data_IF_275572266686
#
_entry.id   IF_275572266686
#
_cell.length_a   1.000
_cell.length_b   1.000
_cell.length_c   1.000
_cell.angle_alpha   90.00
_cell.angle_beta   90.00
_cell.angle_gamma   90.00
#
_symmetry.space_group_name_H-M   'P 1'
#
loop_
_entity.id
_entity.type
_entity.pdbx_description
1 polymer ?
#
# COMPACT_ATOMS: atom_id res chain seq x y z
N UNK A 1 6.04 -5.20 -11.19
CA UNK A 1 6.19 -5.54 -9.59
C UNK A 1 7.41 -6.31 -9.55
N UNK A 2 8.45 -6.35 -10.52
CA UNK A 2 9.92 -7.06 -10.29
C UNK A 2 10.95 -6.07 -9.31
N UNK A 3 10.42 -4.88 -9.46
CA UNK A 3 11.53 -3.90 -8.23
C UNK A 3 10.69 -4.12 -6.44
N UNK A 4 9.59 -4.13 -6.15
CA UNK A 4 8.93 -4.22 -4.95
C UNK A 4 10.12 -5.06 -3.82
N UNK A 5 10.46 -6.12 -3.94
CA UNK A 5 11.25 -7.13 -3.52
C UNK A 5 12.61 -6.53 -3.30
N UNK A 6 13.72 -6.36 -4.74
CA UNK A 6 14.57 -4.86 -4.52
C UNK A 6 14.93 -4.01 -3.49
N UNK A 7 13.63 -3.42 -3.30
CA UNK A 7 13.18 -2.19 -3.16
C UNK A 7 13.56 -2.17 -1.73
N UNK A 8 12.53 -3.48 -1.23
CA UNK A 8 12.09 -3.94 -0.11
C UNK A 8 13.61 -4.18 0.95
N UNK A 9 14.41 -5.07 0.00
CA UNK A 9 15.96 -5.33 0.56
C UNK A 9 17.08 -3.76 0.65
N UNK A 10 16.57 -3.19 -0.48
CA UNK A 10 17.86 -1.76 0.19
C UNK A 10 17.17 -1.03 1.31
N UNK A 11 15.37 -0.91 1.42
CA UNK A 11 15.12 -0.30 2.79
C UNK A 11 16.11 -1.35 3.71
N UNK A 12 15.79 -2.51 3.89
CA UNK A 12 16.31 -2.79 5.12
C UNK A 12 17.50 -2.77 5.49
N UNK A 13 18.07 -2.88 4.49
CA UNK A 13 19.74 -2.60 4.26
C UNK A 13 20.31 -1.37 4.74
N UNK A 14 19.55 -0.40 4.30
CA UNK A 14 19.65 1.46 4.54
C UNK A 14 18.46 1.56 5.35
N UNK A 15 18.53 1.01 6.19
CA UNK A 15 17.38 1.63 7.64
C UNK A 15 18.03 2.60 8.94
N UNK A 16 19.14 2.45 8.96
CA UNK A 16 19.33 2.95 9.85
C UNK A 16 19.64 4.78 9.45
N UNK A 17 20.47 4.59 8.05
CA UNK A 17 20.55 5.95 7.24
C UNK A 17 19.17 6.64 7.25
N UNK A 18 18.16 5.96 6.85
CA UNK A 18 16.80 6.29 6.48
C UNK A 18 16.34 6.70 8.37
N UNK A 19 16.49 5.74 9.23
CA UNK A 19 15.54 6.21 10.23
C UNK A 19 16.49 7.12 10.61
N UNK A 20 18.23 8.05 10.71
CA UNK A 20 18.44 8.99 11.08
C UNK A 20 17.56 10.09 10.55
N UNK A 21 17.64 10.32 9.12
CA UNK A 21 17.33 10.86 8.51
C UNK A 21 15.98 11.43 8.81
N UNK A 22 14.98 10.44 9.33
CA UNK A 22 13.26 10.36 9.24
C UNK A 22 13.10 11.08 11.08
N UNK A 23 14.22 11.07 12.01
CA UNK A 23 14.23 11.55 13.19
C UNK A 23 14.12 13.34 13.13
N UNK A 24 14.35 13.60 12.13
CA UNK A 24 14.00 15.25 11.59
C UNK A 24 12.41 15.50 12.50
N UNK A 25 11.35 14.66 12.12
CA UNK A 25 10.16 14.80 11.45
C UNK A 25 9.46 13.92 12.88
N UNK A 26 8.17 14.67 13.19
CA UNK A 26 7.17 13.31 14.33
C UNK A 26 7.45 12.33 13.81
N UNK A 27 7.09 11.17 14.84
CA UNK A 27 7.10 9.82 14.69
C UNK A 27 5.48 10.06 13.48
N UNK A 28 4.53 10.56 13.58
CA UNK A 28 3.37 10.29 12.68
C UNK A 28 3.64 10.48 11.20
N UNK A 29 4.59 11.59 11.49
CA UNK A 29 4.77 12.32 9.85
C UNK A 29 5.88 11.53 9.29
N UNK A 30 6.73 11.05 10.13
CA UNK A 30 7.92 10.28 9.86
C UNK A 30 7.40 8.81 9.19
N UNK A 31 6.21 8.00 9.91
CA UNK A 31 5.38 6.97 9.00
C UNK A 31 4.87 7.06 7.69
N UNK A 32 3.88 8.31 8.50
CA UNK A 32 3.20 8.67 6.85
C UNK A 32 4.44 8.86 5.67
N UNK A 33 5.09 9.66 5.66
CA UNK A 33 6.17 9.77 5.05
C UNK A 33 6.92 8.83 4.08
N UNK A 34 7.15 8.08 4.70
CA UNK A 34 8.02 7.04 4.48
C UNK A 34 7.37 6.27 3.59
N UNK A 35 6.07 5.88 4.36
CA UNK A 35 4.77 4.67 3.50
C UNK A 35 4.80 5.15 2.07
N UNK A 36 4.14 6.70 2.06
CA UNK A 36 3.48 7.63 1.06
C UNK A 36 4.88 7.51 -0.13
N UNK A 37 5.87 7.45 0.43
CA UNK A 37 6.83 7.23 -0.69
C UNK A 37 7.29 5.85 -0.99
N UNK A 38 7.57 5.12 -0.12
CA UNK A 38 7.20 3.68 -0.70
C UNK A 38 6.36 3.05 -1.66
N UNK A 39 4.63 4.10 -1.22
CA UNK A 39 3.59 3.52 -2.40
C UNK A 39 4.11 3.97 -3.39
N UNK A 40 4.74 5.49 -3.61
CA UNK A 40 5.13 6.26 -4.97
C UNK A 40 5.91 5.79 -5.32
N UNK A 41 6.95 5.27 -4.93
CA UNK A 41 8.01 4.18 -5.75
C UNK A 41 7.44 2.93 -6.08
N UNK A 42 6.51 1.93 -5.45
CA UNK A 42 5.80 0.91 -5.77
C UNK A 42 5.28 1.59 -7.59
N UNK A 43 4.29 2.56 -7.47
CA UNK A 43 3.84 2.64 -8.22
C UNK A 43 4.54 3.41 -10.07
N UNK A 44 5.89 3.90 -9.03
CA UNK A 44 6.53 4.17 -10.38
C UNK A 44 7.71 2.66 -11.32
N UNK A 45 7.53 1.69 -10.22
CA UNK A 45 7.82 0.45 -10.76
C UNK A 45 6.39 -0.22 -11.72
N UNK A 46 5.66 0.34 -10.97
CA UNK A 46 4.36 -0.79 -11.96
C UNK A 46 4.42 0.37 -13.28
N UNK A 47 4.54 1.51 -12.81
CA UNK A 47 4.53 2.51 -14.05
C UNK A 47 5.52 1.93 -15.53
N UNK A 48 6.96 1.79 -14.69
CA UNK A 48 8.08 1.72 -16.10
C UNK A 48 7.53 0.17 -16.49
N UNK A 49 7.20 -0.74 -15.59
CA UNK A 49 6.92 -2.13 -16.46
C UNK A 49 5.39 -2.00 -17.08
N UNK A 50 4.74 -1.36 -16.97
CA UNK A 50 3.63 -1.24 -18.02
C UNK A 50 3.89 -0.14 -19.29
N UNK A 51 4.53 0.66 -19.09
CA UNK A 51 5.23 1.89 -20.59
C UNK A 51 5.39 0.86 -21.61
N UNK A 52 5.73 0.08 -21.69
CA UNK A 52 6.76 -0.64 -22.91
C UNK A 52 5.37 -1.94 -23.39
N UNK A 53 4.51 -1.43 -22.58
CA UNK A 53 3.21 -2.36 -22.95
C UNK A 53 2.28 -2.22 -24.35
N UNK A 54 1.63 -3.04 -24.90
CA UNK A 54 0.49 -1.95 -25.63
C UNK A 54 -0.52 -1.55 -24.96
N UNK A 55 -1.29 -0.68 -24.68
CA UNK A 55 -2.35 0.17 -24.20
C UNK A 55 -3.28 -0.65 -23.73
N UNK A 56 -3.95 -2.00 -24.71
CA UNK A 56 -5.17 -2.42 -24.13
C UNK A 56 -4.45 -3.84 -23.24
N UNK A 57 -3.02 -3.94 -22.70
CA UNK A 57 -2.35 -4.41 -21.59
C UNK A 57 -1.63 -3.73 -20.78
N UNK A 58 -1.84 -2.54 -20.87
CA UNK A 58 -1.63 -1.65 -19.46
C UNK A 58 -2.72 -1.80 -18.11
N UNK A 59 -2.16 -2.29 -17.20
CA UNK A 59 -2.32 -2.36 -16.00
C UNK A 59 -2.42 -0.96 -14.69
N UNK A 60 -2.93 0.20 -15.39
CA UNK A 60 -2.54 1.20 -14.47
C UNK A 60 -4.14 1.95 -14.54
N UNK A 61 -4.47 2.62 -13.62
CA UNK A 61 -5.49 3.57 -13.32
C UNK A 61 -5.56 4.25 -14.62
N UNK A 62 -4.51 5.03 -14.58
CA UNK A 62 -4.85 6.24 -15.88
C UNK A 62 -3.64 5.73 -16.99
N UNK A 63 -3.79 5.90 -18.54
CA UNK A 63 -2.86 5.47 -19.59
C UNK A 63 -1.75 6.64 -19.26
N UNK A 64 -1.87 7.79 -18.88
CA UNK A 64 -1.07 8.78 -19.02
C UNK A 64 0.19 8.49 -17.55
N UNK A 65 1.28 8.14 -17.70
CA UNK A 65 1.91 8.03 -16.55
C UNK A 65 2.25 8.98 -15.49
N UNK A 66 2.26 9.95 -15.93
CA UNK A 66 2.47 11.15 -14.57
C UNK A 66 0.96 11.58 -13.82
N UNK A 67 -0.11 11.53 -14.38
CA UNK A 67 -1.41 11.23 -13.74
C UNK A 67 -1.89 10.05 -12.90
N UNK A 68 -0.93 8.85 -13.50
CA UNK A 68 -1.25 7.49 -12.86
C UNK A 68 -0.59 7.80 -11.34
N UNK A 69 0.80 8.50 -11.53
CA UNK A 69 1.84 8.96 -10.36
C UNK A 69 0.78 9.98 -9.07
N UNK A 70 -0.13 10.58 -9.63
CA UNK A 70 -1.16 11.49 -9.44
C UNK A 70 -2.58 11.07 -8.47
N UNK A 71 -2.71 10.28 -9.03
CA UNK A 71 -4.04 9.13 -8.33
C UNK A 71 -2.79 8.42 -7.28
N UNK A 72 -1.79 7.66 -7.90
CA UNK A 72 -0.64 7.27 -6.53
C UNK A 72 -0.61 8.05 -5.45
N UNK A 73 -0.51 9.06 -5.47
CA UNK A 73 -0.11 10.37 -4.74
C UNK A 73 -1.63 10.17 -3.40
N UNK A 74 -2.85 10.43 -3.72
CA UNK A 74 -3.76 10.02 -2.93
C UNK A 74 -4.67 9.04 -2.54
N UNK A 75 -4.09 7.91 -3.62
CA UNK A 75 -4.27 6.68 -2.66
C UNK A 75 -3.54 6.06 -2.20
N UNK A 76 -1.97 5.99 -1.95
CA UNK A 76 -0.89 5.87 -0.99
C UNK A 76 -0.98 7.06 0.05
N UNK A 77 -1.45 8.04 0.32
CA UNK A 77 -1.63 8.98 1.30
C UNK A 77 -2.87 8.73 1.83
N UNK A 78 -4.07 8.87 1.35
CA UNK A 78 -5.23 7.93 2.56
C UNK A 78 -4.83 6.69 3.17
N UNK A 79 -4.44 5.78 2.14
CA UNK A 79 -4.00 4.16 2.94
C UNK A 79 -3.01 4.39 3.83
N UNK A 80 -2.22 5.06 3.82
CA UNK A 80 -0.97 5.32 4.96
C UNK A 80 -1.96 6.30 6.36
N UNK A 81 -2.50 7.25 5.77
CA UNK A 81 -3.53 7.99 6.51
C UNK A 81 -4.07 7.27 7.24
N UNK A 82 -5.11 5.98 6.73
CA UNK A 82 -6.11 5.19 7.53
C UNK A 82 -4.78 4.49 8.92
N UNK A 83 -3.92 3.77 8.07
CA UNK A 83 -2.94 3.16 8.95
C UNK A 83 -2.48 4.36 10.61
N UNK A 84 -2.08 5.34 10.07
CA UNK A 84 -1.57 6.55 10.71
C UNK A 84 -3.07 6.49 12.22
N UNK A 85 -3.63 6.92 11.57
CA UNK A 85 -5.55 6.79 12.75
C UNK A 85 -5.18 5.52 13.84
N UNK A 86 -5.08 4.48 12.93
CA UNK A 86 -5.11 3.05 13.52
C UNK A 86 -4.06 2.93 14.47
N UNK A 87 -2.48 3.57 13.91
CA UNK A 87 -1.36 3.02 15.08
C UNK A 87 -1.83 3.88 16.13
N UNK A 88 -2.13 5.03 16.04
CA UNK A 88 -2.65 6.35 17.70
C UNK A 88 -3.27 5.52 18.04
N UNK A 89 -4.17 4.72 17.74
CA UNK A 89 -4.83 3.35 18.98
C UNK A 89 -4.48 2.19 19.20
N UNK A 90 -4.00 1.42 18.19
CA UNK A 90 -3.68 0.55 18.63
C UNK A 90 -1.60 -0.22 18.36
N UNK A 91 -1.64 -0.73 19.16
CA UNK A 91 0.26 -0.92 18.71
C UNK A 91 0.46 -1.67 17.88
N UNK A 92 0.14 -1.97 16.65
CA UNK A 92 -0.32 -3.01 15.25
C UNK A 92 1.30 -3.33 15.33
N UNK A 93 1.90 -4.03 15.28
CA UNK A 93 3.64 -4.54 15.10
C UNK A 93 4.00 -4.58 12.96
N UNK A 94 4.73 -4.66 12.40
CA UNK A 94 5.18 -4.80 11.05
C UNK A 94 4.44 -6.06 10.93
N UNK A 95 4.48 -6.44 11.13
CA UNK A 95 3.70 -8.44 10.48
C UNK A 95 2.20 -8.26 10.67
N UNK A 96 1.66 -7.58 11.14
CA UNK A 96 0.21 -6.97 11.48
C UNK A 96 0.26 -6.57 10.78
N UNK A 97 0.56 -5.35 10.57
CA UNK A 97 0.43 -4.15 9.41
C UNK A 97 0.66 -4.84 8.09
N UNK A 98 1.86 -5.63 7.66
CA UNK A 98 1.29 -6.63 6.46
C UNK A 98 0.89 -7.56 5.79
N UNK A 99 0.31 -7.89 7.39
CA UNK A 99 -0.74 -8.91 6.53
C UNK A 99 -1.48 -8.54 6.45
N UNK A 100 -2.30 -7.61 7.63
CA UNK A 100 -3.87 -6.65 6.76
C UNK A 100 -3.68 -5.91 5.49
N UNK A 101 -2.38 -5.31 5.55
CA UNK A 101 -2.71 -4.97 4.46
C UNK A 101 -2.46 -5.80 2.58
N UNK A 102 -1.65 -6.59 2.98
CA UNK A 102 -1.61 -7.83 2.47
C UNK A 102 -2.96 -8.36 1.77
N UNK A 103 -3.20 -8.95 3.31
CA UNK A 103 -5.03 -9.69 2.89
C UNK A 103 -6.13 -8.28 2.21
N UNK A 104 -5.93 -6.96 2.45
CA UNK A 104 -6.70 -5.76 1.50
C UNK A 104 -6.34 -6.11 0.21
N UNK A 105 -4.61 -5.76 -0.25
CA UNK A 105 -4.86 -5.71 -1.63
C UNK A 105 -5.28 -7.32 -2.24
N UNK A 106 -4.97 -8.79 -1.77
CA UNK A 106 -5.63 -9.76 -2.00
C UNK A 106 -7.25 -9.40 -2.28
N UNK A 107 -7.52 -8.88 -1.64
CA UNK A 107 -9.30 -9.11 -1.89
C UNK A 107 -9.74 -7.78 -2.81
N UNK A 108 -9.27 -6.69 -2.93
CA UNK A 108 -9.21 -5.71 -3.31
C UNK A 108 -8.74 -5.75 -5.71
N UNK A 109 -7.74 -6.32 -5.50
CA UNK A 109 -7.03 -6.40 -6.67
C UNK A 109 -8.04 -6.77 -7.75
N UNK A 110 -7.84 -6.16 -8.71
CA UNK A 110 -8.55 -6.34 -9.78
C UNK A 110 -10.32 -6.71 -9.45
N UNK A 111 -10.70 -6.40 -8.50
CA UNK A 111 -12.23 -6.58 -8.38
C UNK A 111 -12.56 -8.36 -7.50
N UNK A 112 -11.87 -8.32 -6.73
CA UNK A 112 -11.59 -9.85 -6.28
C UNK A 112 -11.30 -10.94 -7.48
N UNK A 113 -10.30 -10.42 -7.85
CA UNK A 113 -10.09 -11.99 -9.20
C UNK A 113 -9.19 -12.34 -8.49
N UNK A 114 -8.26 -12.41 -7.62
CA UNK A 114 -7.20 -13.06 -7.39
C UNK A 114 -7.56 -14.05 -6.43
N UNK A 115 -8.69 -13.60 -5.42
CA UNK A 115 -9.25 -14.63 -4.23
C UNK A 115 -10.00 -16.05 -5.33
N UNK A 116 -10.55 -15.53 -6.53
CA UNK A 116 -11.30 -16.03 -7.33
C UNK A 116 -9.99 -17.15 -8.10
N UNK A 117 -9.16 -16.64 -8.47
CA UNK A 117 -8.33 -17.25 -9.39
C UNK A 117 -7.59 -18.50 -7.86
N UNK A 118 -7.47 -18.09 -6.88
CA UNK A 118 -7.03 -18.83 -5.95
C UNK A 118 -7.68 -20.25 -5.68
N UNK A 119 -8.65 -20.45 -6.16
CA UNK A 119 -10.35 -21.14 -6.34
C UNK A 119 -9.96 -22.15 -7.43
N UNK A 120 -9.87 -21.52 -8.82
CA UNK A 120 -9.59 -21.91 -10.01
C UNK A 120 -8.56 -23.01 -9.89
N UNK A 121 -7.39 -21.74 -9.92
CA UNK A 121 -5.96 -22.92 -9.80
C UNK A 121 -4.88 -22.34 -8.61
N UNK A 122 -5.32 -22.72 -7.25
CA UNK A 122 -4.67 -23.22 -6.44
C UNK A 122 -3.18 -22.46 -6.44
N UNK A 123 -2.51 -23.26 -7.45
CA UNK A 123 -0.92 -23.14 -7.06
C UNK A 123 -0.41 -21.69 -7.71
N UNK A 124 -1.26 -21.41 -9.65
CA UNK A 124 -0.89 -19.81 -10.07
C UNK A 124 -1.12 -18.89 -8.83
N UNK A 125 -2.65 -19.42 -8.58
CA UNK A 125 -3.28 -18.37 -8.11
C UNK A 125 -2.75 -18.18 -7.24
N UNK A 126 -2.62 -19.42 -5.60
CA UNK A 126 -1.52 -18.67 -4.02
C UNK A 126 -0.33 -17.81 -4.66
N UNK A 127 0.08 -18.11 -5.99
CA UNK A 127 1.79 -17.35 -6.31
C UNK A 127 0.98 -15.81 -6.47
N UNK A 128 0.14 -15.59 -7.39
CA UNK A 128 0.05 -14.56 -7.86
C UNK A 128 -0.72 -14.01 -6.36
N UNK A 129 -1.71 -14.20 -5.71
CA UNK A 129 -1.92 -13.43 -4.32
C UNK A 129 -0.54 -13.58 -3.44
N UNK A 130 0.13 -14.29 -3.30
CA UNK A 130 1.33 -14.11 -2.84
C UNK A 130 2.05 -12.57 -3.22
N UNK A 131 2.51 -12.32 -4.39
CA UNK A 131 2.81 -11.26 -4.84
C UNK A 131 2.01 -10.02 -4.95
N UNK A 132 0.60 -9.88 -4.83
CA UNK A 132 -0.04 -8.94 -4.93
C UNK A 132 -0.03 -8.67 -3.23
N UNK A 133 0.03 -9.63 -2.18
CA UNK A 133 -0.11 -9.50 -0.84
C UNK A 133 1.54 -8.54 -0.57
N UNK A 134 2.56 -9.37 -1.43
CA UNK A 134 3.61 -8.29 -0.80
C UNK A 134 3.62 -6.63 -1.46
N UNK A 135 3.29 -6.81 -2.75
CA UNK A 135 2.55 -5.01 -3.07
C UNK A 135 2.28 -4.53 -2.05
N UNK A 136 1.14 -4.61 -1.80
CA UNK A 136 0.72 -3.91 -0.43
C UNK A 136 1.04 -3.94 1.01
N UNK A 137 1.43 -5.01 0.92
CA UNK A 137 1.80 -5.42 2.66
C UNK A 137 3.35 -4.63 2.91
N UNK A 138 4.41 -4.22 2.01
CA UNK A 138 5.49 -4.20 2.30
C UNK A 138 5.57 -2.65 2.26
N UNK A 139 5.40 -1.76 1.43
CA UNK A 139 5.35 -0.09 1.85
C UNK A 139 4.98 0.00 3.15
N UNK A 140 3.53 -0.29 3.85
CA UNK A 140 4.05 0.09 5.25
C UNK A 140 4.02 -0.76 5.89
N UNK A 141 4.32 -1.72 6.03
CA UNK A 141 5.38 -2.54 7.06
C UNK A 141 6.90 -1.93 6.85
N UNK A 142 7.53 -1.57 5.70
CA UNK A 142 8.72 -0.83 6.30
C UNK A 142 8.36 0.41 6.36
N UNK A 143 7.60 1.39 6.76
CA UNK A 143 7.43 2.63 7.13
C UNK A 143 7.24 2.06 8.56
N UNK A 144 6.14 1.24 8.86
CA UNK A 144 6.61 0.69 10.67
C UNK A 144 7.65 0.22 11.20
N UNK A 145 8.47 -0.74 9.92
CA UNK A 145 9.76 -1.00 10.67
C UNK A 145 10.48 0.09 11.01
N UNK A 146 10.64 1.34 10.03
CA UNK A 146 11.32 1.92 10.15
C UNK A 146 11.13 3.38 11.41
N UNK A 147 9.86 2.92 11.70
CA UNK A 147 9.30 4.36 12.93
C UNK A 147 9.06 2.89 14.44
N UNK A 148 9.34 2.29 14.41
CA UNK A 148 8.61 1.31 15.15
C UNK A 148 8.86 1.74 16.77
N UNK A 149 10.30 2.22 16.99
CA UNK A 149 10.81 2.56 18.35
C UNK A 149 10.31 3.80 18.94
N UNK A 150 9.77 4.70 18.24
CA UNK A 150 9.70 6.10 18.55
C UNK A 150 7.83 6.08 18.42
N UNK A 151 7.45 5.29 18.73
CA UNK A 151 5.53 5.18 19.29
C UNK A 151 5.54 5.27 20.46
N UNK A 152 4.66 5.64 20.72
CA UNK A 152 3.89 5.78 22.39
C UNK A 152 3.81 4.46 22.70
N UNK A 153 4.03 3.76 23.92
CA UNK A 153 3.18 2.09 24.37
C UNK A 153 1.47 2.49 23.75
N UNK A 154 0.98 1.43 22.72
CA UNK A 154 -0.26 1.44 22.73
C UNK A 154 -0.83 -0.23 22.99
N UNK A 155 -2.07 -0.07 23.67
CA UNK A 155 -3.07 -1.71 23.36
C UNK A 155 -2.08 -2.09 22.53
N UNK A 156 -2.24 -4.10 22.60
CA UNK A 156 -1.86 -5.01 21.29
C UNK A 156 -3.21 -4.66 20.58
N UNK A 157 -3.45 -5.24 19.56
CA UNK A 157 -4.17 -5.52 18.68
C UNK A 157 -5.53 -6.69 18.97
N UNK A 158 -6.28 -6.66 19.39
CA UNK A 158 -7.09 -7.88 19.58
C UNK A 158 -8.66 -7.75 18.22
N UNK A 159 -9.43 -8.41 18.17
CA UNK A 159 -9.89 -8.65 17.15
C UNK A 159 -10.60 -7.24 16.89
N UNK A 160 -10.96 -6.98 18.08
CA UNK A 160 -11.97 -5.80 17.60
C UNK A 160 -10.92 -4.49 16.73
N UNK A 161 -9.67 -4.92 16.93
CA UNK A 161 -8.78 -3.59 16.54
C UNK A 161 -8.31 -4.07 14.69
N UNK A 162 -8.31 -5.43 14.94
CA UNK A 162 -8.38 -6.27 13.42
C UNK A 162 -9.67 -5.83 12.59
N UNK A 163 -11.15 -6.36 13.36
CA UNK A 163 -12.19 -5.74 12.41
C UNK A 163 -12.45 -4.36 11.92
N UNK A 164 -11.81 -3.18 13.48
CA UNK A 164 -12.07 -2.02 13.17
C UNK A 164 -10.69 -1.91 11.66
N UNK A 165 -10.17 -2.02 11.80
CA UNK A 165 -8.92 -2.03 10.78
C UNK A 165 -9.68 -2.36 9.12
N UNK A 166 -10.44 -4.00 9.05
CA UNK A 166 -10.73 -4.10 8.55
C UNK A 166 -11.96 -3.58 7.64
N UNK A 167 -13.05 -2.89 8.37
CA UNK A 167 -13.87 -2.08 8.33
C UNK A 167 -13.05 -0.51 7.62
N UNK A 168 -12.25 -0.09 8.31
CA UNK A 168 -11.34 1.23 8.09
C UNK A 168 -11.01 0.91 6.63
N UNK A 169 -10.18 0.06 6.01
CA UNK A 169 -9.85 -0.64 4.54
C UNK A 169 -10.87 -0.57 3.80
N UNK A 170 -12.17 -0.98 4.16
CA UNK A 170 -13.08 -1.32 3.08
C UNK A 170 -14.11 0.08 2.77
N UNK A 171 -14.10 1.27 3.87
CA UNK A 171 -15.01 2.47 3.88
C UNK A 171 -13.28 2.92 3.01
N UNK A 172 -12.21 3.01 3.86
CA UNK A 172 -11.35 3.74 2.27
C UNK A 172 -11.11 3.06 1.08
N UNK A 173 -11.14 2.17 0.43
CA UNK A 173 -11.80 1.45 -0.85
C UNK A 173 -12.93 2.21 -1.46
N UNK A 174 -13.88 1.53 -0.59
CA UNK A 174 -15.29 2.62 -1.75
C UNK A 174 -15.15 3.90 -1.44
N UNK A 175 -14.42 5.11 -0.44
CA UNK A 175 -14.20 6.27 -0.37
C UNK A 175 -13.41 6.58 -1.88
N UNK A 176 -12.23 5.84 -1.88
CA UNK A 176 -11.28 6.14 -2.59
C UNK A 176 -11.62 5.89 -4.37
N UNK A 177 -12.64 4.79 -4.74
CA UNK A 177 -12.87 4.30 -5.55
C UNK A 177 -14.50 4.85 -6.26
N UNK A 178 -15.17 5.35 -5.22
CA UNK A 178 -16.63 5.98 -5.60
C UNK A 178 -15.76 7.94 -5.55
N UNK A 179 -15.77 8.28 -4.87
CA UNK A 179 -15.51 10.10 -4.63
C UNK A 179 -14.08 10.13 -5.51
N UNK A 180 -13.17 9.97 -4.87
CA UNK A 180 -11.50 10.53 -4.85
C UNK A 180 -11.16 10.02 -6.35
N UNK A 181 -11.00 8.53 -7.01
CA UNK A 181 -11.17 8.40 -8.05
C UNK A 181 -11.82 8.95 -9.36
N UNK A 182 -12.99 8.72 -9.07
CA UNK A 182 -14.05 9.28 -9.99
C UNK A 182 -13.76 10.68 -9.99
N UNK A 183 -14.05 11.85 -9.13
CA UNK A 183 -13.35 13.02 -9.43
C UNK A 183 -11.87 13.21 -9.85
N UNK A 184 -10.91 12.53 -10.03
CA UNK A 184 -9.97 12.68 -10.18
C UNK A 184 -10.11 12.31 -11.91
N UNK A 185 -10.73 11.48 -12.27
CA UNK A 185 -11.47 11.26 -13.82
C UNK A 185 -11.95 12.49 -14.65
N UNK A 186 -12.60 13.11 -13.25
CA UNK A 186 -13.57 14.26 -14.10
C UNK A 186 -12.12 15.50 -14.35
N UNK A 187 -10.98 15.53 -14.17
CA UNK A 187 -10.10 16.72 -13.84
C UNK A 187 -9.23 15.95 -14.78
N UNK A 188 -9.22 14.86 -15.24
CA UNK A 188 -7.97 13.96 -15.79
C UNK A 188 -8.78 12.98 -17.00
N UNK A 189 -9.51 12.94 -17.64
CA UNK A 189 -10.45 11.89 -18.18
C UNK A 189 -9.44 11.29 -19.07
N UNK A 190 -9.66 9.87 -19.22
CA UNK A 190 -9.33 8.91 -19.97
C UNK A 190 -9.18 8.99 -21.63
N UNK A 191 -8.76 9.02 -22.48
CA UNK A 191 -8.92 9.11 -23.64
C UNK A 191 -9.00 8.12 -24.39
#
# INVERSE_FOLDING_TARGET
MGFVFPMAAAVYRLREPLRRGLNRWSTGLAFWLAGGIGGLLTEAFAIGGNVAKPPAERILMHPHPAVDLVFGIFYYGLFMGLWLILRRRWGFSVKNVFLVSGLFGIATEQGGAIVKGMATDPVLGSLTAFLVSSVYGIFPAQAMGLTQNRWPPAPRPGFQAHAVAAFGFFVFWAFYGLVVHRGLLLVFPKP
#
